data_IF_099522810127
#
_entry.id   IF_099522810127
#
_cell.length_a   1.000
_cell.length_b   1.000
_cell.length_c   1.000
_cell.angle_alpha   90.00
_cell.angle_beta   90.00
_cell.angle_gamma   90.00
#
_symmetry.space_group_name_H-M   'P 1'
#
loop_
_entity.id
_entity.type
_entity.pdbx_description
1 polymer ?
#
# COMPACT_ATOMS: atom_id res chain seq x y z
N UNK A 1 -6.09 -13.58 -20.75
CA UNK A 1 -5.89 -13.20 -19.47
C UNK A 1 -5.15 -12.33 -18.67
N UNK A 2 -6.02 -11.69 -17.77
CA UNK A 2 -5.11 -10.76 -16.73
C UNK A 2 -4.65 -11.70 -15.86
N UNK A 3 -3.86 -11.94 -15.92
CA UNK A 3 -2.94 -12.94 -14.43
C UNK A 3 -1.50 -11.66 -14.26
N UNK A 4 -1.68 -11.74 -13.05
CA UNK A 4 -0.37 -11.04 -11.99
C UNK A 4 0.52 -12.35 -11.35
N UNK A 5 2.21 -11.93 -12.13
CA UNK A 5 2.94 -12.67 -11.89
C UNK A 5 3.16 -12.85 -10.25
N UNK A 6 2.61 -12.52 -9.40
CA UNK A 6 3.50 -12.65 -8.01
C UNK A 6 2.20 -11.31 -7.11
N UNK A 7 2.35 -11.70 -5.95
CA UNK A 7 1.41 -10.80 -5.08
C UNK A 7 1.94 -9.00 -5.60
N UNK A 8 2.86 -9.15 -5.52
CA UNK A 8 3.82 -7.54 -5.27
C UNK A 8 2.93 -6.70 -6.49
N UNK A 9 2.17 -7.49 -7.48
CA UNK A 9 1.77 -6.97 -8.96
C UNK A 9 0.46 -5.99 -8.57
N UNK A 10 0.12 -6.32 -7.36
CA UNK A 10 -1.51 -6.22 -7.45
C UNK A 10 -1.57 -5.39 -6.26
N UNK A 11 -0.34 -5.10 -5.66
CA UNK A 11 -0.61 -3.26 -4.30
C UNK A 11 -0.77 -2.40 -4.98
N UNK A 12 -1.97 -1.38 -4.45
CA UNK A 12 -2.09 -0.15 -4.34
C UNK A 12 -3.66 -0.10 -5.43
N UNK A 13 -3.68 0.76 -6.18
CA UNK A 13 -4.96 0.65 -6.74
C UNK A 13 -6.73 0.78 -5.97
N UNK A 14 -6.06 1.03 -4.32
CA UNK A 14 -6.85 1.37 -3.33
C UNK A 14 -8.20 2.02 -3.14
N UNK A 15 -9.77 2.15 -3.53
CA UNK A 15 -10.38 3.21 -4.08
C UNK A 15 -10.69 4.14 -2.59
N UNK A 16 -11.57 5.17 -2.65
CA UNK A 16 -11.94 6.58 -2.15
C UNK A 16 -13.19 5.69 -1.92
N UNK A 17 -13.63 5.77 -0.31
CA UNK A 17 -14.71 5.85 -0.08
C UNK A 17 -15.94 7.16 0.37
N UNK A 18 -16.44 7.18 0.75
CA UNK A 18 -17.10 8.59 1.16
C UNK A 18 -17.84 8.18 2.53
N UNK A 19 -17.84 9.11 3.27
CA UNK A 19 -18.67 8.78 5.14
C UNK A 19 -19.74 9.28 4.43
N UNK A 20 -20.93 8.45 5.42
CA UNK A 20 -22.51 8.71 4.96
C UNK A 20 -22.92 9.17 6.64
N UNK A 21 -22.44 9.00 7.26
CA UNK A 21 -23.02 9.36 8.59
C UNK A 21 -22.46 10.12 10.02
N UNK A 22 -21.15 9.72 9.79
CA UNK A 22 -20.03 10.32 11.15
C UNK A 22 -19.70 11.61 10.58
N UNK A 23 -19.67 12.15 9.51
CA UNK A 23 -19.51 13.59 9.13
C UNK A 23 -20.70 14.72 9.70
N UNK A 24 -21.96 13.71 9.00
CA UNK A 24 -23.13 14.55 9.21
C UNK A 24 -23.24 14.55 10.63
N UNK A 25 -23.13 13.29 11.97
CA UNK A 25 -23.22 13.69 12.91
C UNK A 25 -22.58 15.00 13.86
N UNK A 26 -21.40 15.10 13.33
CA UNK A 26 -20.01 15.75 13.87
C UNK A 26 -20.80 16.92 13.21
N UNK A 27 -21.58 17.58 12.41
CA UNK A 27 -22.05 18.74 11.78
C UNK A 27 -20.80 19.09 11.06
N UNK A 28 -19.60 18.33 10.36
CA UNK A 28 -18.60 18.73 9.23
C UNK A 28 -19.70 19.70 8.31
N UNK A 29 -19.28 20.77 7.56
CA UNK A 29 -19.71 21.48 6.11
C UNK A 29 -19.03 20.30 4.93
N UNK A 30 -17.55 19.80 5.45
CA UNK A 30 -17.02 19.68 4.48
C UNK A 30 -17.49 17.93 3.90
N UNK A 31 -17.28 17.67 2.19
CA UNK A 31 -17.08 16.35 2.12
C UNK A 31 -16.22 15.35 2.73
N UNK A 32 -16.06 14.69 3.90
CA UNK A 32 -15.36 13.74 3.79
C UNK A 32 -14.90 12.46 3.34
N UNK A 33 -13.54 11.99 2.71
CA UNK A 33 -13.64 10.91 1.73
C UNK A 33 -12.39 10.33 3.03
N UNK A 34 -12.58 8.85 2.15
CA UNK A 34 -11.28 7.94 2.73
C UNK A 34 -10.86 7.24 2.05
N UNK A 35 -9.33 7.12 1.90
CA UNK A 35 -8.63 6.02 1.31
C UNK A 35 -8.34 4.60 1.49
N UNK A 36 -9.23 3.66 1.56
CA UNK A 36 -8.88 2.23 1.82
C UNK A 36 -7.85 1.75 1.51
N UNK A 37 -6.74 2.53 2.48
CA UNK A 37 -5.49 1.20 2.24
C UNK A 37 -5.49 0.30 3.08
N UNK A 38 -6.12 -0.56 3.52
CA UNK A 38 -6.65 -1.63 4.54
C UNK A 38 -7.16 -2.52 2.95
N UNK A 39 -7.47 -1.97 2.00
CA UNK A 39 -7.60 -2.97 0.71
C UNK A 39 -6.05 -3.88 0.15
N UNK A 40 -5.14 -3.16 0.33
CA UNK A 40 -3.94 -3.96 -0.24
C UNK A 40 -3.90 -5.16 0.53
N UNK A 41 -3.01 -6.01 -0.35
CA UNK A 41 -2.69 -7.50 -0.37
C UNK A 41 -2.59 -8.02 1.17
N UNK A 42 -1.84 -7.11 2.23
CA UNK A 42 -1.51 -7.29 3.65
C UNK A 42 -2.08 -6.07 4.22
N UNK A 43 -3.29 -5.70 4.29
CA UNK A 43 -4.07 -4.63 4.84
C UNK A 43 -3.76 -3.43 5.12
N UNK A 44 -2.03 -3.01 4.68
CA UNK A 44 -1.97 -1.65 5.04
C UNK A 44 -1.74 -1.12 3.99
N UNK A 45 -1.10 0.31 3.87
CA UNK A 45 -0.28 1.11 3.26
C UNK A 45 0.88 0.29 2.80
N UNK A 46 1.44 0.29 4.25
CA UNK A 46 3.15 -0.18 3.96
C UNK A 46 3.69 -1.30 2.84
N UNK A 47 2.84 -1.56 2.35
CA UNK A 47 2.94 -3.13 1.09
C UNK A 47 3.33 -1.59 -0.58
N UNK A 48 2.89 -0.63 -0.16
CA UNK A 48 3.31 0.15 -0.86
C UNK A 48 4.62 0.50 -1.30
N UNK A 49 5.28 0.86 0.37
CA UNK A 49 6.46 1.53 0.28
C UNK A 49 7.99 0.34 0.38
N UNK A 50 7.22 -1.14 0.84
CA UNK A 50 7.90 -2.18 1.03
C UNK A 50 8.46 -2.83 -0.69
N UNK A 51 6.83 -2.73 -1.50
CA UNK A 51 8.18 -3.24 -2.62
C UNK A 51 8.34 -2.54 -3.40
N UNK A 52 8.18 -1.25 -3.43
CA UNK A 52 9.05 0.04 -3.84
C UNK A 52 9.96 0.23 -3.91
N UNK A 53 10.77 0.15 -2.37
CA UNK A 53 12.14 0.29 -1.90
C UNK A 53 12.77 -1.11 -2.48
N UNK A 54 12.23 -2.36 -2.28
CA UNK A 54 12.85 -3.38 -2.71
C UNK A 54 13.28 -3.23 -4.15
N UNK A 55 11.84 -3.17 -4.61
CA UNK A 55 12.29 -3.34 -6.32
C UNK A 55 13.29 -1.81 -7.01
N UNK A 56 13.44 -1.11 -6.67
CA UNK A 56 14.15 0.41 -6.99
C UNK A 56 15.68 -0.16 -6.25
N UNK A 57 16.22 -0.65 -5.12
CA UNK A 57 17.29 -1.08 -4.99
C UNK A 57 17.91 -2.39 -5.60
N UNK A 58 16.85 -3.57 -6.05
CA UNK A 58 17.29 -4.24 -6.92
C UNK A 58 18.05 -3.90 -8.73
N UNK A 59 16.79 -2.83 -9.05
CA UNK A 59 16.85 -2.07 -10.04
C UNK A 59 18.33 -1.08 -10.16
N UNK A 60 18.71 -0.68 -9.44
CA UNK A 60 19.96 0.14 -8.88
C UNK A 60 20.96 -1.03 -8.88
N UNK A 61 20.93 -2.13 -8.62
CA UNK A 61 22.23 -2.96 -8.31
C UNK A 61 22.43 -3.19 -6.55
N UNK A 62 21.85 -2.68 -5.81
CA UNK A 62 22.42 -2.33 -4.81
C UNK A 62 21.83 -3.90 -3.71
N UNK A 63 20.77 -4.37 -3.97
CA UNK A 63 20.74 -5.63 -3.23
C UNK A 63 20.52 -6.47 -4.32
N UNK A 64 20.43 -8.06 -3.99
CA UNK A 64 20.24 -9.41 -4.80
C UNK A 64 19.09 -9.85 -3.65
N UNK A 65 18.39 -11.05 -4.01
CA UNK A 65 17.56 -12.23 -3.24
C UNK A 65 18.73 -13.11 -2.73
N UNK A 66 19.90 -13.58 -3.61
CA UNK A 66 21.00 -14.70 -3.82
C UNK A 66 21.88 -14.24 -2.27
N UNK A 67 21.81 -13.09 -1.91
CA UNK A 67 23.10 -12.30 -0.91
C UNK A 67 22.68 -11.20 -0.51
N UNK A 68 21.78 -10.42 -0.56
CA UNK A 68 21.34 -9.32 0.51
C UNK A 68 20.57 -10.06 1.66
N UNK A 69 20.83 -9.21 2.99
CA UNK A 69 20.07 -9.43 4.16
C UNK A 69 19.22 -8.10 4.43
N UNK A 70 17.98 -8.49 4.29
CA UNK A 70 17.01 -7.05 5.03
C UNK A 70 16.91 -6.87 5.94
N UNK A 71 16.82 -5.80 6.90
CA UNK A 71 16.75 -5.48 7.91
C UNK A 71 16.37 -4.17 8.25
N UNK A 72 15.03 -4.34 8.79
CA UNK A 72 14.07 -3.04 9.06
C UNK A 72 13.59 -2.90 10.60
N UNK A 73 14.12 -2.21 11.28
CA UNK A 73 13.49 -1.75 12.30
C UNK A 73 11.90 -1.52 12.50
N UNK A 74 11.03 -2.35 12.97
CA UNK A 74 9.70 -1.49 12.76
C UNK A 74 9.05 -2.21 14.17
N UNK A 75 8.09 -1.21 14.42
CA UNK A 75 7.64 -1.41 15.64
C UNK A 75 6.45 -2.62 15.59
#
# INVERSE_FOLDING_TARGET
>A
MRVAQNITELIGRTPLVKLNRIPQAEGAKATILVKLESMNPASSVKDRIGVHMINTAEQQGLISPSKTILIEPTS
#
